data_IF_887590594591
#
_entry.id   IF_887590594591
#
_cell.length_a   1.000
_cell.length_b   1.000
_cell.length_c   1.000
_cell.angle_alpha   90.00
_cell.angle_beta   90.00
_cell.angle_gamma   90.00
#
_symmetry.space_group_name_H-M   'P 1'
#
loop_
_entity.id
_entity.type
_entity.pdbx_description
1 polymer ?
#
# COMPACT_ATOMS: atom_id res chain seq x y z
N UNK A 1 -2.16 -0.45 -25.95
CA UNK A 1 -1.32 -1.07 -25.70
C UNK A 1 0.04 -0.77 -26.55
N UNK A 2 -0.07 -0.70 -27.83
CA UNK A 2 1.09 0.00 -28.45
C UNK A 2 1.66 1.00 -27.85
N UNK A 3 1.18 2.12 -27.90
CA UNK A 3 1.73 3.44 -27.23
C UNK A 3 2.69 3.29 -26.26
N UNK A 4 1.84 2.63 -25.35
CA UNK A 4 2.54 1.79 -23.88
C UNK A 4 3.98 1.55 -24.06
N UNK A 5 4.00 0.54 -25.06
CA UNK A 5 5.24 -0.22 -25.41
C UNK A 5 6.30 0.67 -26.24
N UNK A 6 6.02 1.62 -26.82
CA UNK A 6 6.39 2.69 -27.45
C UNK A 6 7.45 3.33 -26.38
N UNK A 7 6.73 3.89 -25.53
CA UNK A 7 6.79 5.21 -24.37
C UNK A 7 7.88 4.18 -23.30
N UNK A 8 8.04 2.59 -22.95
CA UNK A 8 9.22 1.92 -22.58
C UNK A 8 10.48 2.26 -23.26
N UNK A 9 9.99 1.75 -24.65
CA UNK A 9 11.42 1.75 -25.10
C UNK A 9 12.03 3.54 -25.78
N UNK A 10 11.42 4.34 -25.62
CA UNK A 10 11.67 5.71 -25.38
C UNK A 10 12.42 5.72 -23.89
N UNK A 11 11.65 6.34 -23.12
CA UNK A 11 12.42 5.70 -21.86
C UNK A 11 13.45 5.16 -21.59
N UNK A 12 13.47 3.72 -21.79
CA UNK A 12 14.72 2.68 -22.19
C UNK A 12 15.60 3.36 -22.77
N UNK A 13 16.09 4.27 -23.66
CA UNK A 13 16.85 4.64 -25.02
C UNK A 13 17.95 6.22 -23.88
N UNK A 14 16.33 6.89 -23.28
CA UNK A 14 16.71 7.98 -22.24
C UNK A 14 17.70 7.23 -21.26
N UNK A 15 17.38 6.08 -20.26
CA UNK A 15 18.52 5.31 -19.22
C UNK A 15 19.69 5.16 -19.59
N UNK A 16 19.74 5.14 -20.91
CA UNK A 16 21.39 4.01 -21.68
C UNK A 16 21.98 5.62 -22.18
N UNK A 17 21.23 6.84 -22.38
CA UNK A 17 22.05 8.09 -22.26
C UNK A 17 22.69 8.42 -21.13
N UNK A 18 21.45 8.61 -20.23
CA UNK A 18 21.37 8.84 -18.52
C UNK A 18 21.01 7.72 -17.34
N UNK A 19 22.21 6.89 -17.17
CA UNK A 19 22.21 5.92 -16.30
C UNK A 19 21.39 6.12 -15.26
N UNK A 20 21.20 7.71 -14.17
CA UNK A 20 20.94 8.29 -13.43
C UNK A 20 19.53 8.95 -13.85
N UNK A 21 18.86 8.84 -14.88
CA UNK A 21 17.87 9.43 -15.14
C UNK A 21 16.50 8.44 -13.82
N UNK A 22 16.21 8.74 -13.20
CA UNK A 22 15.20 8.53 -12.12
C UNK A 22 13.88 8.09 -12.55
N UNK A 23 13.45 9.76 -13.22
CA UNK A 23 11.69 10.21 -13.88
C UNK A 23 12.11 9.33 -15.27
N UNK A 24 12.87 9.02 -16.01
CA UNK A 24 12.46 7.96 -16.37
C UNK A 24 12.24 6.60 -15.94
N UNK A 25 13.14 5.63 -15.07
CA UNK A 25 12.89 4.81 -14.63
C UNK A 25 11.84 4.67 -14.19
N UNK A 26 11.07 5.62 -13.24
CA UNK A 26 10.14 6.12 -12.63
C UNK A 26 9.06 5.68 -13.60
N UNK A 27 8.65 6.50 -15.04
CA UNK A 27 8.14 6.35 -15.90
C UNK A 27 7.99 4.83 -16.69
N UNK A 28 8.67 3.86 -16.82
CA UNK A 28 8.86 2.80 -17.07
C UNK A 28 8.25 2.26 -16.34
N UNK A 29 8.48 1.91 -14.71
CA UNK A 29 8.05 1.37 -13.85
C UNK A 29 6.40 1.37 -13.60
N UNK A 30 5.91 2.67 -13.91
CA UNK A 30 4.78 2.37 -13.74
C UNK A 30 3.86 2.20 -14.97
N UNK A 31 4.46 2.21 -16.20
CA UNK A 31 3.59 1.75 -17.17
C UNK A 31 3.91 0.45 -17.57
N UNK A 32 5.02 -0.29 -16.58
CA UNK A 32 5.16 -1.70 -16.50
C UNK A 32 4.16 -2.38 -15.62
N UNK A 33 3.65 -1.81 -14.87
CA UNK A 33 2.73 -2.44 -13.59
C UNK A 33 1.27 -2.45 -14.65
N UNK A 34 1.25 -1.06 -15.19
CA UNK A 34 0.07 -1.28 -16.33
C UNK A 34 -0.32 -2.24 -16.93
N UNK A 35 0.71 -2.68 -17.53
CA UNK A 35 1.17 -3.57 -18.33
C UNK A 35 1.24 -5.20 -17.60
N UNK A 36 1.26 -4.97 -16.05
CA UNK A 36 1.16 -6.57 -15.55
C UNK A 36 2.54 -6.91 -15.77
N UNK A 37 3.70 -6.54 -16.28
CA UNK A 37 4.96 -6.81 -15.98
C UNK A 37 6.20 -6.50 -14.93
N UNK A 38 5.00 -7.29 -13.85
CA UNK A 38 5.69 -6.51 -12.58
C UNK A 38 6.86 -6.97 -12.23
N UNK A 39 8.01 -7.75 -12.63
CA UNK A 39 8.69 -7.58 -12.57
C UNK A 39 9.98 -7.24 -12.59
N UNK A 40 9.80 -6.17 -14.04
CA UNK A 40 10.21 -5.06 -14.96
C UNK A 40 10.32 -4.14 -14.20
N UNK A 41 8.72 -3.60 -13.93
CA UNK A 41 8.52 -2.56 -12.90
C UNK A 41 9.82 -2.51 -11.62
N UNK A 42 9.41 -4.05 -10.94
CA UNK A 42 9.99 -3.68 -9.52
C UNK A 42 11.54 -3.22 -9.76
N UNK A 43 12.34 -4.03 -11.30
CA UNK A 43 13.69 -3.55 -11.23
C UNK A 43 13.69 -2.20 -11.73
N UNK A 44 12.41 -1.31 -12.83
CA UNK A 44 13.00 0.10 -12.60
C UNK A 44 12.82 0.62 -11.61
N UNK A 45 11.56 0.48 -10.13
CA UNK A 45 11.62 1.15 -8.98
C UNK A 45 13.01 0.68 -8.35
N UNK A 46 13.53 0.01 -8.56
CA UNK A 46 15.14 -0.13 -7.92
C UNK A 46 16.12 0.54 -8.15
N UNK A 47 15.82 0.68 -9.25
CA UNK A 47 16.96 2.01 -10.44
C UNK A 47 16.45 3.31 -9.23
N UNK A 48 15.13 3.55 -9.67
CA UNK A 48 14.62 4.85 -9.14
C UNK A 48 15.41 4.81 -7.39
N UNK A 49 14.97 4.04 -6.59
CA UNK A 49 15.98 3.96 -5.45
C UNK A 49 17.01 3.79 -4.95
N UNK A 50 17.81 3.19 -6.45
CA UNK A 50 19.73 3.89 -6.56
C UNK A 50 19.87 5.16 -6.53
N UNK A 51 18.94 5.70 -7.33
CA UNK A 51 19.22 6.93 -7.88
C UNK A 51 18.79 7.84 -6.68
N UNK A 52 17.55 7.88 -6.12
CA UNK A 52 16.63 8.77 -5.22
C UNK A 52 16.71 7.89 -3.65
N UNK A 53 17.54 7.38 -3.20
CA UNK A 53 17.77 6.45 -1.54
C UNK A 53 16.48 6.69 -0.88
N UNK A 54 16.13 8.55 -0.85
CA UNK A 54 14.98 8.89 0.30
C UNK A 54 13.40 9.31 -0.64
N UNK A 55 13.33 8.91 -1.75
CA UNK A 55 12.16 9.05 -2.47
C UNK A 55 10.90 7.95 -1.73
N UNK A 56 10.10 8.62 -0.90
CA UNK A 56 9.30 7.82 -0.60
C UNK A 56 8.03 7.37 -1.83
N UNK A 57 7.51 7.63 -2.59
CA UNK A 57 6.92 7.52 -3.42
C UNK A 57 7.50 6.43 -4.22
N UNK A 58 8.66 6.43 -4.36
CA UNK A 58 9.53 4.77 -4.75
C UNK A 58 9.39 3.71 -4.47
N UNK A 59 9.66 3.76 -2.85
CA UNK A 59 9.14 2.89 -2.24
C UNK A 59 7.96 2.35 -1.63
N UNK A 60 6.74 3.58 -1.85
CA UNK A 60 5.58 2.90 -2.01
C UNK A 60 4.92 2.44 -3.12
N UNK A 61 5.29 2.76 -4.38
CA UNK A 61 5.51 2.04 -5.86
C UNK A 61 5.92 0.86 -6.10
N UNK A 62 6.95 0.78 -5.46
CA UNK A 62 7.87 -0.71 -5.06
C UNK A 62 6.52 -1.49 -4.47
N UNK A 63 6.16 -1.17 -3.47
CA UNK A 63 5.81 -2.04 -2.35
C UNK A 63 4.20 -2.75 -2.91
N UNK A 64 3.55 -1.26 -3.96
CA UNK A 64 2.39 -1.75 -4.76
C UNK A 64 2.48 -2.51 -5.63
N UNK A 65 3.93 -2.93 -6.36
CA UNK A 65 4.51 -3.59 -7.44
C UNK A 65 4.42 -5.39 -6.92
N UNK A 66 5.55 -4.78 -5.71
CA UNK A 66 5.48 -6.16 -4.65
C UNK A 66 4.22 -7.06 -4.36
N UNK A 67 3.26 -6.12 -4.13
CA UNK A 67 2.14 -6.74 -3.69
C UNK A 67 0.90 -7.38 -5.07
N UNK A 68 1.53 -6.85 -6.16
CA UNK A 68 0.93 -7.40 -7.52
C UNK A 68 1.45 -8.82 -6.94
N UNK A 69 2.55 -9.22 -7.03
CA UNK A 69 3.61 -10.79 -7.25
C UNK A 69 3.19 -11.87 -5.86
N UNK A 70 2.13 -11.24 -5.36
CA UNK A 70 2.21 -11.95 -3.74
C UNK A 70 3.73 -12.22 -3.10
N UNK A 71 4.49 -11.38 -3.46
CA UNK A 71 5.88 -10.64 -1.99
C UNK A 71 5.48 -10.16 -1.16
N UNK A 72 4.49 -10.68 -0.27
CA UNK A 72 4.05 -9.81 0.95
C UNK A 72 4.93 -9.51 1.89
N UNK A 73 5.92 -10.04 1.99
CA UNK A 73 6.99 -9.42 3.11
C UNK A 73 7.75 -8.00 2.20
N UNK A 74 8.36 -8.53 1.14
CA UNK A 74 8.90 -7.58 0.21
C UNK A 74 8.69 -5.98 0.39
N UNK A 75 6.65 -6.42 0.35
CA UNK A 75 6.12 -5.39 -0.10
C UNK A 75 5.96 -4.61 1.36
N UNK A 76 5.87 -4.84 2.31
CA UNK A 76 5.97 -4.35 3.37
C UNK A 76 6.62 -3.96 4.12
N UNK A 77 8.03 -4.46 4.14
CA UNK A 77 9.48 -3.63 3.73
C UNK A 77 9.51 -2.75 3.21
N UNK A 78 9.15 -2.84 2.11
CA UNK A 78 8.88 -1.41 1.08
C UNK A 78 7.57 0.00 1.73
N UNK A 79 6.93 -0.54 1.79
CA UNK A 79 5.83 0.29 2.74
C UNK A 79 6.51 0.86 3.95
N UNK A 80 6.99 0.04 5.12
CA UNK A 80 7.62 0.45 5.70
C UNK A 80 8.51 1.44 5.73
N UNK A 81 9.43 1.58 4.75
CA UNK A 81 10.46 2.53 4.39
C UNK A 81 9.90 3.91 3.68
N UNK A 82 8.72 3.43 2.69
CA UNK A 82 7.71 4.70 2.71
C UNK A 82 7.55 5.17 3.75
N UNK A 83 7.01 4.90 4.81
CA UNK A 83 6.20 5.23 5.90
C UNK A 83 6.67 6.04 6.82
N UNK A 84 8.61 5.73 6.76
CA UNK A 84 9.51 6.13 7.53
C UNK A 84 10.10 7.51 7.00
N UNK A 85 10.21 7.63 5.62
CA UNK A 85 10.32 8.54 4.97
C UNK A 85 9.22 9.95 4.56
N UNK A 86 7.76 9.63 4.44
CA UNK A 86 6.82 10.60 5.03
C UNK A 86 5.94 10.05 6.05
N UNK A 87 5.93 9.86 7.13
CA UNK A 87 5.40 9.68 8.18
C UNK A 87 3.49 10.21 7.88
N UNK A 88 3.14 10.84 7.08
CA UNK A 88 1.70 11.05 6.67
C UNK A 88 1.21 10.40 5.49
N UNK A 89 1.68 9.32 4.75
CA UNK A 89 1.03 8.53 3.77
C UNK A 89 0.65 7.51 4.59
N UNK A 90 -1.01 7.89 4.70
CA UNK A 90 -2.02 7.34 4.59
C UNK A 90 -2.62 6.14 3.91
N UNK A 91 -2.07 6.36 2.99
CA UNK A 91 -2.27 5.11 1.60
C UNK A 91 -1.12 4.10 2.07
N UNK A 92 -0.14 4.04 2.09
CA UNK A 92 0.82 3.41 2.58
C UNK A 92 0.87 2.49 3.74
N UNK A 93 0.38 3.44 4.89
CA UNK A 93 -0.10 2.66 6.12
C UNK A 93 -1.71 2.02 5.81
N UNK A 94 -2.61 1.96 5.03
CA UNK A 94 -3.18 1.61 4.93
C UNK A 94 -2.94 -0.06 3.82
N UNK A 95 -2.60 0.36 3.13
CA UNK A 95 -2.07 -0.99 2.37
C UNK A 95 -0.98 -1.70 2.85
N UNK A 96 0.32 -1.53 3.90
CA UNK A 96 0.63 -2.23 4.27
C UNK A 96 -0.33 -2.92 5.56
N UNK A 97 -1.04 -1.91 6.09
CA UNK A 97 -2.22 -3.22 7.36
C UNK A 97 -3.08 -4.20 6.98
N UNK A 98 -4.03 -3.76 5.57
CA UNK A 98 -3.90 -4.51 4.72
C UNK A 98 -3.50 -6.14 4.34
N UNK A 99 -2.04 -6.21 3.99
CA UNK A 99 -0.98 -6.99 3.70
C UNK A 99 -0.74 -7.67 5.15
N UNK A 100 -0.69 -7.20 6.26
CA UNK A 100 -0.29 -7.19 7.36
C UNK A 100 -1.54 -8.26 7.64
N UNK A 101 -2.56 -8.17 7.84
CA UNK A 101 -4.08 -8.85 7.61
C UNK A 101 -3.83 -10.32 7.06
N UNK A 102 -3.33 -10.19 5.79
CA UNK A 102 -3.20 -11.25 4.39
C UNK A 102 -2.07 -12.14 5.40
N UNK A 103 -1.33 -11.42 5.80
CA UNK A 103 -0.47 -12.60 6.22
C UNK A 103 -0.43 -13.10 7.28
N UNK A 104 -1.66 -13.15 8.32
CA UNK A 104 -2.52 -13.05 9.59
C UNK A 104 -1.54 -12.63 11.01
N UNK A 105 -1.61 -11.08 10.28
CA UNK A 105 -0.45 -10.54 11.64
C UNK A 105 -1.34 -9.02 11.95
N UNK A 106 -2.54 -9.85 12.37
CA UNK A 106 -3.45 -8.83 13.06
C UNK A 106 -2.76 -7.85 14.05
N UNK A 107 -2.15 -7.96 15.04
CA UNK A 107 -1.39 -7.04 15.73
C UNK A 107 -0.68 -5.85 14.75
N UNK A 108 -0.13 -6.37 14.11
CA UNK A 108 0.79 -5.16 12.75
C UNK A 108 0.03 -4.50 12.37
N UNK A 109 -1.59 -4.86 11.74
CA UNK A 109 -2.30 -4.42 11.05
C UNK A 109 -3.40 -3.36 11.87
N UNK A 110 -3.59 -3.59 13.18
CA UNK A 110 -3.78 -2.55 14.54
C UNK A 110 -3.17 -1.09 13.70
N UNK A 111 -2.04 -1.70 14.23
CA UNK A 111 -0.77 -0.71 14.45
C UNK A 111 -1.28 0.57 13.04
N UNK A 112 -0.87 0.08 12.00
CA UNK A 112 -1.02 0.11 10.76
C UNK A 112 -2.06 1.32 10.36
N UNK A 113 -3.40 0.46 11.09
CA UNK A 113 -4.73 1.37 10.58
C UNK A 113 -5.18 2.68 11.51
N UNK A 114 -4.38 2.07 13.02
CA UNK A 114 -4.01 3.53 13.88
C UNK A 114 -3.64 4.34 13.45
N UNK A 115 -2.67 4.55 12.89
CA UNK A 115 -1.97 5.11 12.08
C UNK A 115 -2.56 6.39 10.91
N UNK A 116 -3.11 5.16 10.07
CA UNK A 116 -4.31 6.04 9.11
C UNK A 116 -5.46 6.74 9.99
N UNK A 117 -5.80 6.38 11.09
CA UNK A 117 -6.94 7.14 11.82
C UNK A 117 -6.30 8.40 12.59
N UNK A 118 -5.21 8.07 13.41
CA UNK A 118 -4.31 9.26 13.83
C UNK A 118 -4.44 10.38 12.94
N UNK A 119 -3.89 10.13 11.73
CA UNK A 119 -3.82 11.10 10.90
C UNK A 119 -5.32 11.64 9.68
N UNK A 120 -5.62 10.68 9.39
CA UNK A 120 -7.53 10.87 8.85
C UNK A 120 -8.10 9.93 9.72
N UNK A 121 -8.95 10.66 10.69
CA UNK A 121 -9.85 10.36 11.74
C UNK A 121 -11.59 9.96 11.20
N UNK A 122 -11.50 10.27 9.76
CA UNK A 122 -12.82 10.23 9.16
C UNK A 122 -12.91 8.97 8.20
N UNK A 123 -11.19 8.13 8.44
CA UNK A 123 -11.26 7.67 7.00
C UNK A 123 -12.03 5.96 7.45
N UNK A 124 -13.05 5.55 6.93
CA UNK A 124 -14.40 4.89 7.11
C UNK A 124 -13.32 3.42 6.93
N UNK A 125 -12.64 3.46 5.88
CA UNK A 125 -12.52 1.86 5.34
C UNK A 125 -10.52 1.69 6.23
N UNK A 126 -10.27 1.98 6.92
CA UNK A 126 -9.61 1.84 7.88
C UNK A 126 -9.87 1.56 9.11
N UNK A 127 -11.45 2.06 9.77
CA UNK A 127 -11.98 1.79 11.04
C UNK A 127 -13.08 0.33 10.25
N UNK A 128 -12.88 0.16 9.50
CA UNK A 128 -13.52 -1.54 9.29
C UNK A 128 -12.52 -2.46 9.22
N UNK A 129 -11.26 -1.63 8.55
CA UNK A 129 -10.22 -3.08 8.71
C UNK A 129 -9.58 -3.12 10.14
N UNK A 130 -9.49 -2.17 11.31
CA UNK A 130 -9.05 -1.95 12.62
C UNK A 130 -10.53 -2.68 13.09
N UNK A 131 -11.91 -2.42 12.90
CA UNK A 131 -12.66 -3.70 13.80
C UNK A 131 -12.43 -5.17 13.23
N UNK A 132 -12.24 -5.40 11.62
CA UNK A 132 -12.01 -6.54 11.69
C UNK A 132 -10.32 -7.06 12.57
N UNK A 133 -9.50 -6.45 12.71
CA UNK A 133 -8.18 -7.03 13.01
C UNK A 133 -8.73 -6.91 14.70
N UNK A 134 -9.24 -6.37 15.13
CA UNK A 134 -10.00 -6.52 16.80
C UNK A 134 -10.39 -8.21 16.57
N UNK A 135 -11.46 -7.97 15.85
CA UNK A 135 -12.11 -9.14 16.04
C UNK A 135 -11.44 -10.47 15.63
N UNK A 136 -10.29 -10.26 14.62
CA UNK A 136 -8.93 -11.48 14.88
C UNK A 136 -8.52 -11.40 16.11
N UNK A 137 -8.17 -10.68 16.81
CA UNK A 137 -7.36 -10.69 17.78
C UNK A 137 -8.51 -11.28 18.99
N UNK A 138 -9.52 -11.43 19.14
CA UNK A 138 -10.61 -11.65 20.41
C UNK A 138 -10.95 -10.35 20.82
N UNK A 139 -10.61 -9.29 20.57
CA UNK A 139 -10.87 -7.93 21.38
C UNK A 139 -12.29 -7.13 20.48
N UNK A 140 -13.43 -7.79 21.23
CA UNK A 140 -14.59 -7.65 20.81
C UNK A 140 -15.09 -6.02 21.04
N UNK A 141 -14.91 -5.99 22.54
CA UNK A 141 -15.41 -4.15 22.78
C UNK A 141 -14.56 -3.11 21.52
N UNK A 142 -13.40 -3.12 21.37
CA UNK A 142 -12.61 -2.03 20.83
C UNK A 142 -13.11 -2.75 19.06
N UNK A 143 -13.92 -3.40 18.42
CA UNK A 143 -14.26 -3.79 17.69
C UNK A 143 -15.79 -3.05 17.27
N UNK A 144 -16.48 -2.86 18.58
CA UNK A 144 -18.16 -2.35 18.73
C UNK A 144 -17.68 -1.22 18.67
N UNK A 145 -16.76 -0.51 19.31
CA UNK A 145 -16.64 0.95 19.11
C UNK A 145 -15.96 1.38 17.61
N UNK A 146 -15.54 0.76 16.65
CA UNK A 146 -15.11 0.70 15.49
C UNK A 146 -16.51 0.24 15.01
N UNK A 147 -17.58 -0.08 15.17
CA UNK A 147 -18.74 -0.27 14.00
C UNK A 147 -19.66 0.89 15.07
N UNK A 148 -19.85 1.08 15.79
CA UNK A 148 -20.22 2.32 15.98
C UNK A 148 -19.91 3.47 15.66
N UNK A 149 -18.73 4.06 15.57
CA UNK A 149 -18.22 5.04 14.37
C UNK A 149 -18.63 5.04 12.91
N UNK A 150 -18.33 3.57 12.11
CA UNK A 150 -18.75 3.09 10.92
C UNK A 150 -19.90 3.93 11.20
N UNK A 151 -21.18 3.00 12.04
CA UNK A 151 -22.60 4.08 11.99
C UNK A 151 -23.02 5.56 11.19
N UNK A 152 -21.95 5.90 11.92
CA UNK A 152 -21.99 7.10 11.56
C UNK A 152 -21.01 7.70 10.14
N UNK A 153 -19.88 7.14 9.45
CA UNK A 153 -18.84 7.72 8.52
C UNK A 153 -19.54 6.75 7.47
N UNK A 154 -19.77 5.85 7.26
CA UNK A 154 -20.47 4.57 6.66
C UNK A 154 -21.36 2.82 6.86
N UNK A 155 -22.85 3.85 6.73
CA UNK A 155 -23.63 2.52 7.22
C UNK A 155 -23.62 1.09 6.58
N UNK A 156 -22.97 0.89 5.66
CA UNK A 156 -22.82 -0.39 4.68
C UNK A 156 -21.17 -1.68 5.32
N UNK A 157 -20.46 -0.77 5.55
CA UNK A 157 -18.92 -0.77 6.22
C UNK A 157 -19.84 -1.27 7.97
N UNK A 158 -20.32 -0.40 8.44
CA UNK A 158 -21.21 -0.90 9.58
C UNK A 158 -21.67 -1.93 9.50
N UNK A 159 -22.49 -2.37 8.72
CA UNK A 159 -23.38 -3.97 8.56
C UNK A 159 -22.62 -4.90 7.95
N UNK A 160 -21.47 -4.49 7.49
CA UNK A 160 -20.43 -5.49 7.08
C UNK A 160 -19.73 -5.87 8.30
N UNK A 161 -19.50 -5.16 8.87
CA UNK A 161 -18.69 -5.32 10.09
C UNK A 161 -19.23 -6.07 10.89
N UNK A 162 -20.29 -5.59 11.54
CA UNK A 162 -21.59 -6.44 12.29
C UNK A 162 -21.63 -7.85 12.18
N UNK A 163 -21.64 -7.87 10.60
CA UNK A 163 -22.29 -9.05 10.24
C UNK A 163 -20.70 -10.38 10.45
N UNK A 164 -19.54 -9.69 10.67
CA UNK A 164 -18.44 -10.13 10.90
C UNK A 164 -18.10 -10.52 12.33
N UNK A 165 -19.01 -9.99 13.15
CA UNK A 165 -18.96 -9.81 15.12
C UNK A 165 -20.48 -10.82 15.70
N UNK A 166 -20.94 -11.12 14.68
CA UNK A 166 -21.81 -11.98 14.92
C UNK A 166 -22.00 -12.74 13.70
N UNK A 167 -21.03 -13.70 13.20
CA UNK A 167 -21.39 -14.93 12.37
C UNK A 167 -22.60 -16.10 12.13
#
# INVERSE_FOLDING_TARGET
MEQLEDSVDAFRNATRIDPDYAEAFSRMAIVQTELKRYAKAVENHLEVIRVRPESSPAYYNLAVTLSHQNKLEEAVDAYRQAVRLDPENIYAFHNMGMLQAKMDRPEAAIQSHKQVIRIKPDHAPSHYQLGKAFIATGNKPDALDQYSILKSLNSDLAEELFAVLYP
#
